data_IF_200476285163
#
_entry.id   IF_200476285163
#
_cell.length_a   1.000
_cell.length_b   1.000
_cell.length_c   1.000
_cell.angle_alpha   90.00
_cell.angle_beta   90.00
_cell.angle_gamma   90.00
#
_symmetry.space_group_name_H-M   'P 1'
#
loop_
_entity.id
_entity.type
_entity.pdbx_description
1 polymer ?
#
# COMPACT_ATOMS: atom_id res chain seq x y z
N UNK A 1 47.61 -25.83 -30.87
CA UNK A 1 46.59 -26.01 -29.91
C UNK A 1 46.44 -24.68 -29.30
N UNK A 2 45.96 -23.91 -28.94
CA UNK A 2 45.63 -22.69 -28.67
C UNK A 2 45.12 -23.01 -27.43
N UNK A 3 45.21 -22.42 -26.36
CA UNK A 3 44.89 -22.56 -24.84
C UNK A 3 44.07 -20.86 -24.70
N UNK A 4 42.51 -20.73 -24.68
CA UNK A 4 41.74 -19.97 -24.29
C UNK A 4 41.62 -19.85 -22.81
N UNK A 5 42.26 -19.39 -22.10
CA UNK A 5 42.13 -18.72 -20.82
C UNK A 5 40.91 -17.61 -20.52
N UNK A 6 39.97 -18.51 -19.99
CA UNK A 6 38.93 -17.10 -19.81
C UNK A 6 38.84 -16.88 -18.62
N UNK A 7 38.90 -15.59 -18.58
CA UNK A 7 39.12 -14.62 -17.05
C UNK A 7 37.90 -14.09 -16.60
N UNK A 8 37.55 -15.08 -15.85
CA UNK A 8 35.99 -15.14 -14.98
C UNK A 8 36.45 -13.28 -14.37
N UNK A 9 36.14 -12.10 -14.83
CA UNK A 9 36.13 -10.89 -13.59
C UNK A 9 35.02 -10.98 -12.92
N UNK A 10 35.07 -11.47 -11.53
CA UNK A 10 34.43 -11.15 -10.69
C UNK A 10 34.14 -9.42 -10.68
N UNK A 11 32.87 -9.19 -10.76
CA UNK A 11 32.29 -7.95 -10.60
C UNK A 11 32.09 -8.17 -8.91
N UNK A 12 32.13 -7.82 -8.17
CA UNK A 12 31.87 -7.80 -6.54
C UNK A 12 31.18 -6.34 -6.32
N UNK A 13 29.88 -6.20 -6.83
CA UNK A 13 29.16 -4.81 -6.90
C UNK A 13 28.96 -4.95 -5.45
N UNK A 14 29.67 -4.21 -4.43
CA UNK A 14 29.71 -3.63 -3.34
C UNK A 14 28.28 -2.94 -2.96
N UNK A 15 27.03 -4.15 -2.72
CA UNK A 15 25.62 -2.96 -2.57
C UNK A 15 26.07 -2.71 -0.99
N UNK A 16 25.83 -1.20 -0.62
CA UNK A 16 25.54 -0.68 0.90
C UNK A 16 24.47 -1.98 1.54
N UNK A 17 25.14 -2.28 2.32
CA UNK A 17 23.38 -2.77 3.40
C UNK A 17 23.40 -1.70 4.38
N UNK A 18 22.86 -1.46 3.86
CA UNK A 18 21.85 -0.10 5.23
C UNK A 18 20.56 -0.60 4.42
N UNK A 19 19.75 -1.50 5.25
CA UNK A 19 18.82 -2.00 5.78
C UNK A 19 18.51 -1.34 7.43
N UNK A 20 18.39 0.28 7.06
CA UNK A 20 17.60 1.24 8.43
C UNK A 20 16.56 -0.45 9.23
N UNK A 21 17.29 -0.64 9.98
CA UNK A 21 16.16 -1.88 11.04
C UNK A 21 15.19 -0.76 11.07
N UNK A 22 13.83 -1.13 10.16
CA UNK A 22 12.71 -0.67 10.32
C UNK A 22 11.95 -0.76 11.52
N UNK A 23 11.84 0.30 12.28
CA UNK A 23 11.66 0.65 13.41
C UNK A 23 9.97 0.01 13.86
N UNK A 24 9.69 -1.04 13.86
CA UNK A 24 8.65 -1.74 14.06
C UNK A 24 7.64 -0.87 15.15
N UNK A 25 8.26 -0.38 15.68
CA UNK A 25 7.34 0.72 16.67
C UNK A 25 6.32 1.56 15.60
N UNK A 26 6.52 1.88 14.52
CA UNK A 26 6.19 2.71 13.68
C UNK A 26 3.96 1.88 13.22
N UNK A 27 4.63 0.71 12.65
CA UNK A 27 3.13 0.18 13.10
C UNK A 27 2.50 -0.36 14.07
N UNK A 28 3.01 0.11 15.19
CA UNK A 28 2.48 -0.32 16.44
C UNK A 28 1.13 0.59 16.74
N UNK A 29 -0.02 0.80 16.76
CA UNK A 29 -1.09 1.39 17.35
C UNK A 29 -0.52 2.43 18.62
N UNK A 30 -0.82 3.58 18.58
CA UNK A 30 -0.86 4.22 20.21
C UNK A 30 -1.53 3.30 21.24
N UNK A 31 -0.72 3.50 22.06
CA UNK A 31 -1.67 2.51 23.65
C UNK A 31 -2.75 2.56 23.83
N UNK A 32 -3.13 3.76 23.82
CA UNK A 32 -4.59 4.32 23.81
C UNK A 32 -5.66 3.89 22.91
N UNK A 33 -5.33 3.85 21.38
CA UNK A 33 -5.88 3.34 20.41
C UNK A 33 -7.27 2.54 20.31
N UNK A 34 -7.02 1.65 21.20
CA UNK A 34 -8.15 0.66 21.40
C UNK A 34 -9.11 1.21 22.22
N UNK A 35 -8.82 2.23 23.35
CA UNK A 35 -9.51 2.41 24.03
C UNK A 35 -10.38 3.73 24.15
N UNK A 36 -9.72 4.40 23.21
CA UNK A 36 -10.12 5.85 22.38
C UNK A 36 -10.07 5.70 20.68
N UNK A 37 -10.85 4.94 20.42
CA UNK A 37 -11.11 4.89 18.77
C UNK A 37 -10.82 6.40 18.14
N UNK A 38 -9.78 6.88 17.32
CA UNK A 38 -10.62 7.71 16.11
C UNK A 38 -10.92 7.77 15.23
N UNK A 39 -12.05 8.31 14.59
CA UNK A 39 -12.30 8.65 13.34
C UNK A 39 -11.46 7.73 12.17
N UNK A 40 -12.11 7.17 11.61
CA UNK A 40 -11.76 6.56 10.04
C UNK A 40 -11.09 7.63 9.09
N UNK A 41 -10.01 7.66 8.53
CA UNK A 41 -8.72 8.20 8.24
C UNK A 41 -8.05 9.13 9.03
N UNK A 42 -8.05 9.28 10.18
CA UNK A 42 -7.03 9.88 11.25
C UNK A 42 -5.95 9.51 10.85
N UNK A 43 -5.10 10.64 10.62
CA UNK A 43 -3.52 9.92 10.82
C UNK A 43 -3.08 9.91 12.23
N UNK A 44 -2.64 8.75 12.39
CA UNK A 44 -1.90 8.14 13.86
C UNK A 44 -0.58 8.96 14.18
N UNK A 45 0.60 8.63 12.95
CA UNK A 45 1.67 8.49 12.82
C UNK A 45 2.26 8.97 11.42
N UNK A 46 3.28 9.90 11.44
CA UNK A 46 3.83 9.79 9.61
C UNK A 46 5.50 9.95 9.80
N UNK A 47 6.05 8.92 9.25
CA UNK A 47 7.19 9.25 8.57
C UNK A 47 7.72 9.52 7.55
N UNK A 48 8.81 10.10 7.42
CA UNK A 48 9.22 10.57 6.01
C UNK A 48 10.51 9.40 5.69
N UNK A 49 10.36 8.81 4.47
CA UNK A 49 11.01 8.29 3.88
C UNK A 49 12.09 8.42 3.11
N UNK A 50 13.38 8.06 3.65
CA UNK A 50 14.76 8.97 3.19
C UNK A 50 15.11 8.61 1.46
N UNK A 51 15.62 9.72 1.32
CA UNK A 51 16.20 10.06 -0.23
C UNK A 51 14.89 9.40 -0.80
N UNK A 52 13.54 9.95 -0.65
CA UNK A 52 12.44 9.66 -1.35
C UNK A 52 11.30 11.06 -1.65
N UNK A 53 10.24 11.04 -2.17
CA UNK A 53 9.46 11.67 -1.98
C UNK A 53 8.28 11.37 -1.33
N UNK A 54 8.10 9.94 -0.69
CA UNK A 54 7.41 9.12 0.21
C UNK A 54 7.30 9.24 1.78
N UNK A 55 5.99 9.79 2.54
CA UNK A 55 5.64 9.67 3.38
C UNK A 55 4.63 8.54 3.87
N UNK A 56 5.60 8.02 5.13
CA UNK A 56 4.49 6.69 5.58
C UNK A 56 3.96 7.25 6.41
N UNK A 57 2.62 6.38 6.44
CA UNK A 57 1.21 7.15 7.26
C UNK A 57 0.97 5.40 8.27
N UNK A 58 0.36 5.90 9.02
CA UNK A 58 -0.12 5.00 10.15
C UNK A 58 -1.53 5.58 10.26
N UNK A 59 -2.61 5.46 10.22
CA UNK A 59 -4.13 5.76 10.18
C UNK A 59 -5.06 5.06 10.65
N UNK A 60 -5.96 5.53 11.27
CA UNK A 60 -7.47 4.59 11.61
C UNK A 60 -8.29 4.37 10.67
N UNK A 61 -8.86 2.97 10.91
CA UNK A 61 -9.80 2.46 10.05
C UNK A 61 -11.00 1.60 11.11
N UNK A 62 -11.45 0.69 10.30
CA UNK A 62 -12.30 -0.19 10.85
C UNK A 62 -12.56 -1.47 10.11
N UNK A 63 -12.57 -2.31 10.74
CA UNK A 63 -12.87 -4.35 10.42
C UNK A 63 -14.45 -3.94 9.91
N UNK A 64 -15.01 -5.21 9.01
CA UNK A 64 -15.89 -5.64 8.69
C UNK A 64 -17.52 -5.22 9.85
N UNK A 65 -17.00 -5.19 10.87
CA UNK A 65 -17.79 -5.23 12.45
C UNK A 65 -18.08 -3.81 12.74
N UNK A 66 -17.20 -2.91 11.91
CA UNK A 66 -17.19 -1.83 12.84
C UNK A 66 -15.83 -1.64 14.08
N UNK A 67 -15.14 -2.92 13.94
CA UNK A 67 -14.36 -2.21 15.12
C UNK A 67 -12.92 -1.14 14.92
N UNK A 68 -12.92 -0.33 15.57
CA UNK A 68 -11.57 0.46 15.13
C UNK A 68 -10.15 -0.74 14.82
N UNK A 69 -9.86 -0.27 13.58
CA UNK A 69 -8.12 -1.28 13.49
C UNK A 69 -6.85 0.07 13.01
N UNK A 70 -5.61 0.00 13.34
CA UNK A 70 -4.90 0.96 12.66
C UNK A 70 -4.21 0.42 11.41
N UNK A 71 -4.28 1.07 10.17
CA UNK A 71 -3.48 0.35 9.06
C UNK A 71 -2.99 1.38 8.11
N UNK A 72 -1.68 0.48 7.72
CA UNK A 72 -0.04 1.57 7.46
C UNK A 72 -0.33 1.72 5.42
N UNK A 73 -0.15 2.68 5.42
CA UNK A 73 0.21 2.77 4.01
C UNK A 73 1.61 3.96 3.84
N UNK A 74 1.36 4.95 2.33
CA UNK A 74 2.05 5.71 2.48
C UNK A 74 1.68 6.65 1.38
N UNK A 75 1.83 7.95 1.17
CA UNK A 75 1.56 8.99 0.18
C UNK A 75 3.15 9.45 -0.43
N UNK A 76 2.66 9.52 -1.64
CA UNK A 76 3.94 10.19 -2.54
C UNK A 76 3.97 11.35 -3.31
N UNK A 77 4.21 12.34 -2.83
CA UNK A 77 3.88 13.80 -3.51
C UNK A 77 4.98 14.05 -5.01
N UNK A 78 3.80 14.73 -5.78
CA UNK A 78 4.63 15.22 -6.97
C UNK A 78 5.88 16.10 -6.72
N UNK A 79 6.74 16.75 -7.86
CA UNK A 79 7.98 17.53 -7.91
C UNK A 79 6.92 19.15 -7.73
N UNK A 80 5.50 18.97 -8.18
CA UNK A 80 5.06 20.42 -8.43
C UNK A 80 3.53 20.15 -8.09
N UNK A 81 2.97 21.51 -7.82
CA UNK A 81 1.53 21.31 -6.93
C UNK A 81 0.15 20.39 -7.26
N UNK A 82 0.20 19.39 -6.59
CA UNK A 82 -0.72 17.91 -7.36
C UNK A 82 -2.00 18.80 -7.98
N UNK A 83 -2.16 17.75 -9.09
CA UNK A 83 -3.56 18.39 -10.46
C UNK A 83 -4.50 17.34 -9.86
N UNK A 84 -4.50 16.70 -8.96
CA UNK A 84 -5.45 15.16 -8.69
C UNK A 84 -4.57 14.06 -7.70
N UNK A 85 -4.90 13.38 -6.89
CA UNK A 85 -4.78 12.30 -6.22
C UNK A 85 -5.34 11.00 -6.94
N UNK A 86 -4.37 9.76 -6.68
CA UNK A 86 -5.02 8.94 -7.09
C UNK A 86 -4.51 7.82 -5.51
N UNK A 87 -5.32 7.26 -5.29
CA UNK A 87 -5.13 6.12 -4.25
C UNK A 87 -4.77 4.68 -5.14
N UNK A 88 -4.17 3.92 -5.07
CA UNK A 88 -3.61 2.87 -5.10
C UNK A 88 -4.03 1.49 -3.86
N UNK A 89 -4.65 0.59 -4.63
CA UNK A 89 -4.78 -0.76 -3.70
C UNK A 89 -3.94 -1.75 -4.40
N UNK A 90 -2.76 -2.08 -3.94
CA UNK A 90 -1.63 -3.11 -3.87
C UNK A 90 -2.26 -4.59 -4.50
N UNK A 91 -2.23 -5.20 -5.49
CA UNK A 91 -2.10 -6.74 -5.77
C UNK A 91 -1.63 -7.12 -4.19
N UNK A 92 -1.65 -8.39 -4.70
CA UNK A 92 -0.81 -9.89 -3.77
C UNK A 92 0.21 -9.71 -4.03
N UNK A 93 0.89 -9.41 -2.22
CA UNK A 93 2.25 -9.09 -2.17
C UNK A 93 2.91 -10.42 -1.04
N UNK A 94 1.80 -10.98 -0.67
CA UNK A 94 2.14 -11.79 0.75
C UNK A 94 1.14 -11.76 1.79
N UNK A 95 0.96 -12.67 2.86
CA UNK A 95 -0.06 -12.91 4.40
C UNK A 95 1.03 -11.88 5.15
N UNK A 96 2.43 -11.77 5.17
CA UNK A 96 3.38 -11.55 6.43
C UNK A 96 3.78 -9.85 6.14
N UNK A 97 3.77 -9.43 7.27
CA UNK A 97 3.82 -8.13 7.58
C UNK A 97 5.24 -7.08 6.96
N UNK A 98 6.01 -8.30 6.55
CA UNK A 98 7.48 -7.75 5.78
C UNK A 98 7.05 -6.98 3.91
N UNK A 99 5.99 -7.92 3.51
CA UNK A 99 5.06 -7.66 2.36
C UNK A 99 4.15 -6.40 2.45
N UNK A 100 4.19 -5.73 3.45
CA UNK A 100 3.30 -4.73 3.32
C UNK A 100 4.30 -3.63 2.24
N UNK A 101 3.33 -2.89 1.45
CA UNK A 101 4.15 -1.75 0.39
C UNK A 101 4.69 -0.49 1.40
N UNK A 102 4.59 -0.13 2.78
CA UNK A 102 5.15 0.87 2.93
C UNK A 102 6.21 0.64 3.72
N UNK A 103 6.56 -0.77 3.76
CA UNK A 103 8.00 -1.02 4.60
C UNK A 103 8.72 -1.56 3.54
N UNK A 104 8.58 -1.06 2.05
CA UNK A 104 9.88 -1.40 0.75
C UNK A 104 9.42 -2.43 0.36
N UNK A 105 10.32 -2.76 -0.58
CA UNK A 105 11.64 -1.99 -1.28
C UNK A 105 11.04 -0.86 -1.69
N UNK A 106 11.64 0.49 -1.36
CA UNK A 106 12.06 1.59 -2.59
C UNK A 106 11.97 1.36 -3.74
N UNK A 107 12.87 0.10 -4.00
CA UNK A 107 13.09 -0.05 -5.38
C UNK A 107 12.28 -1.21 -6.07
N UNK A 108 12.18 -1.22 -7.15
CA UNK A 108 11.25 -2.27 -7.69
C UNK A 108 11.97 -3.45 -6.98
N UNK A 109 12.70 -4.04 -6.64
CA UNK A 109 13.20 -5.55 -5.98
C UNK A 109 14.56 -5.36 -4.94
N UNK A 110 14.34 -6.20 -3.96
CA UNK A 110 15.25 -6.70 -2.85
C UNK A 110 15.66 -7.88 -2.63
N UNK A 111 16.50 -8.12 -2.66
CA UNK A 111 17.03 -9.92 -2.66
C UNK A 111 17.80 -9.94 -1.11
N UNK A 112 17.22 -10.64 0.19
CA UNK A 112 18.00 -11.31 0.97
C UNK A 112 18.34 -12.05 1.02
N UNK A 113 19.17 -13.03 2.17
CA UNK A 113 19.57 -14.10 2.04
C UNK A 113 18.23 -15.25 2.19
N UNK A 114 17.42 -14.63 2.74
CA UNK A 114 15.73 -15.74 3.35
C UNK A 114 14.95 -15.55 2.43
N UNK A 115 14.78 -14.04 2.03
CA UNK A 115 13.36 -13.62 0.65
C UNK A 115 14.18 -12.58 -0.41
N UNK A 116 13.02 -12.62 -1.15
CA UNK A 116 12.64 -11.82 -2.27
C UNK A 116 11.65 -11.15 -2.36
N UNK A 117 11.82 -9.52 -2.00
CA UNK A 117 10.76 -8.86 -2.28
C UNK A 117 10.78 -8.25 -3.68
N UNK A 118 9.59 -8.05 -4.10
CA UNK A 118 9.55 -7.19 -5.75
C UNK A 118 8.15 -6.33 -4.72
N UNK A 119 8.50 -4.77 -5.47
CA UNK A 119 7.57 -4.01 -5.83
C UNK A 119 6.90 -3.23 -6.91
N UNK A 120 6.13 -4.12 -7.64
CA UNK A 120 6.26 -4.36 -9.28
C UNK A 120 5.61 -2.74 -9.44
N UNK A 121 4.59 -2.64 -8.35
CA UNK A 121 3.54 -1.46 -9.24
C UNK A 121 4.36 -0.24 -8.51
N UNK A 122 5.72 -0.02 -7.63
CA UNK A 122 6.59 1.25 -7.80
C UNK A 122 6.77 1.89 -9.09
N UNK A 123 7.29 1.53 -9.40
CA UNK A 123 7.03 1.91 -11.14
C UNK A 123 5.86 3.07 -11.82
N UNK A 124 4.58 2.16 -11.47
CA UNK A 124 3.58 3.18 -12.13
C UNK A 124 3.22 4.45 -11.19
N UNK A 125 3.46 3.89 -9.77
CA UNK A 125 2.88 4.76 -8.60
C UNK A 125 4.32 6.64 -8.93
N UNK A 126 5.14 5.98 -8.88
CA UNK A 126 5.88 7.19 -9.71
C UNK A 126 5.66 7.80 -10.96
N UNK A 127 5.72 7.11 -11.65
CA UNK A 127 4.85 7.39 -13.30
C UNK A 127 3.87 8.64 -12.98
N UNK A 128 2.85 8.26 -12.35
CA UNK A 128 1.60 8.88 -11.76
C UNK A 128 2.25 10.12 -11.15
N UNK A 129 3.09 10.09 -10.07
CA UNK A 129 3.25 11.36 -9.64
C UNK A 129 4.01 12.02 -10.30
N UNK A 130 5.56 11.45 -11.20
CA UNK A 130 5.55 12.38 -12.79
C UNK A 130 4.83 13.35 -13.67
N UNK A 131 3.39 12.73 -13.75
CA UNK A 131 2.69 13.13 -14.14
C UNK A 131 1.58 14.52 -13.40
N UNK A 132 2.15 14.53 -12.14
CA UNK A 132 1.35 15.55 -11.27
C UNK A 132 0.55 15.02 -10.15
N UNK A 133 0.28 13.23 -10.13
CA UNK A 133 -0.76 13.07 -9.72
C UNK A 133 -0.06 12.54 -7.73
N UNK A 134 -0.40 13.21 -7.40
CA UNK A 134 -0.35 12.83 -5.52
C UNK A 134 -0.88 11.14 -5.81
N UNK A 135 0.04 10.67 -5.17
CA UNK A 135 -0.22 9.08 -5.02
C UNK A 135 -0.51 8.78 -3.59
N UNK A 136 -1.64 7.57 -3.21
CA UNK A 136 -1.62 7.49 -1.74
C UNK A 136 -1.89 5.93 -2.33
N UNK A 137 -0.94 5.12 -1.13
CA UNK A 137 -0.85 3.70 -1.38
C UNK A 137 -1.35 3.31 0.08
N UNK A 138 -2.43 2.49 0.53
CA UNK A 138 -2.82 1.15 1.25
C UNK A 138 -1.87 0.09 1.45
N UNK A 139 -1.73 -0.26 2.77
CA UNK A 139 -1.27 -1.62 2.98
C UNK A 139 -1.86 -2.88 3.34
N UNK A 140 -3.58 -2.36 3.66
CA UNK A 140 -4.63 -3.37 4.19
C UNK A 140 -4.33 -3.47 5.67
N UNK A 141 -5.69 -3.98 6.24
CA UNK A 141 -6.01 -4.43 8.10
C UNK A 141 -4.58 -5.39 7.49
N UNK A 142 -4.03 -5.79 8.77
CA UNK A 142 -3.19 -6.90 8.93
C UNK A 142 -1.94 -7.20 8.47
N UNK A 143 -1.66 -6.20 7.56
CA UNK A 143 -0.85 -6.15 6.97
C UNK A 143 0.52 -5.00 7.23
N UNK A 144 1.70 -5.18 7.61
CA UNK A 144 2.04 -4.58 8.66
C UNK A 144 1.99 -4.28 9.76
N UNK A 145 1.00 -4.05 10.65
CA UNK A 145 0.64 -3.61 11.73
C UNK A 145 -0.07 -4.89 12.45
N UNK A 146 -0.12 -4.94 13.94
CA UNK A 146 -0.87 -5.73 14.35
C UNK A 146 -2.03 -6.86 13.83
N UNK A 147 -2.53 -7.94 13.77
CA UNK A 147 -3.20 -8.74 13.24
C UNK A 147 -2.84 -9.81 11.81
N UNK A 148 -3.90 -10.32 11.39
CA UNK A 148 -4.09 -11.12 10.04
C UNK A 148 -4.30 -10.29 9.16
N UNK A 149 -3.83 -10.49 7.89
CA UNK A 149 -3.95 -9.83 6.74
C UNK A 149 -5.49 -10.51 6.27
N UNK A 150 -6.54 -9.85 6.04
CA UNK A 150 -7.43 -10.14 5.46
C UNK A 150 -7.82 -10.22 4.43
N UNK A 151 -7.15 -10.92 3.48
CA UNK A 151 -6.83 -11.15 2.06
C UNK A 151 -7.96 -11.53 1.55
N UNK A 152 -8.83 -10.56 0.13
CA UNK A 152 -10.08 -10.65 -0.25
C UNK A 152 -11.11 -10.11 0.24
N UNK A 153 -10.94 -9.49 1.58
CA UNK A 153 -12.39 -9.25 2.64
C UNK A 153 -13.10 -8.13 2.05
N UNK A 154 -13.85 -8.08 1.54
CA UNK A 154 -14.28 -6.49 0.42
C UNK A 154 -14.45 -5.51 1.24
N UNK A 155 -15.20 -5.69 2.15
CA UNK A 155 -15.73 -4.44 3.01
C UNK A 155 -14.21 -3.94 3.95
N UNK A 156 -13.65 -4.79 4.79
CA UNK A 156 -12.34 -4.09 5.08
C UNK A 156 -11.09 -3.54 3.71
N UNK A 157 -10.97 -4.28 2.87
CA UNK A 157 -10.35 -3.53 1.94
C UNK A 157 -11.07 -2.36 1.28
N UNK A 158 -12.28 -2.32 1.49
CA UNK A 158 -12.61 -1.13 0.69
C UNK A 158 -12.32 0.21 1.89
N UNK A 159 -12.65 -0.36 3.35
CA UNK A 159 -12.55 0.43 4.02
C UNK A 159 -10.59 1.34 4.61
N UNK A 160 -9.93 -0.09 4.42
CA UNK A 160 -9.02 0.57 4.38
C UNK A 160 -8.43 1.77 3.25
N UNK A 161 -9.05 1.25 1.65
CA UNK A 161 -8.80 1.91 1.19
C UNK A 161 -9.12 3.31 1.09
N UNK A 162 -10.61 3.68 1.31
CA UNK A 162 -11.23 4.86 1.81
C UNK A 162 -11.07 5.74 2.44
N UNK A 163 -10.67 5.19 3.54
CA UNK A 163 -9.58 5.75 4.78
C UNK A 163 -8.22 5.82 4.20
N UNK A 164 -7.20 5.27 3.38
CA UNK A 164 -6.31 5.85 2.92
C UNK A 164 -6.17 7.37 1.80
N UNK A 165 -7.81 6.95 1.49
CA UNK A 165 -7.78 8.66 0.88
C UNK A 165 -7.42 10.00 1.60
N UNK A 166 -8.86 9.53 2.87
CA UNK A 166 -8.81 10.35 3.68
C UNK A 166 -7.92 10.65 4.55
N UNK A 167 -7.07 9.66 5.08
CA UNK A 167 -5.64 10.08 5.39
C UNK A 167 -4.54 10.87 5.00
N UNK A 168 -4.29 10.40 3.22
CA UNK A 168 -3.48 10.86 2.37
C UNK A 168 -3.29 11.82 1.92
N UNK A 169 -4.64 12.77 2.21
CA UNK A 169 -5.19 14.19 2.05
C UNK A 169 -4.69 14.89 3.12
N UNK A 170 -4.72 14.40 4.32
CA UNK A 170 -4.53 15.13 5.59
C UNK A 170 -2.55 15.05 5.47
N UNK A 171 -2.37 13.71 5.04
CA UNK A 171 -0.83 14.08 5.57
C UNK A 171 -0.23 15.06 3.86
N UNK A 172 -0.87 15.22 3.05
CA UNK A 172 -0.54 16.18 2.56
C UNK A 172 -1.17 17.63 2.51
N UNK A 173 -1.76 17.60 3.76
CA UNK A 173 -2.22 18.90 3.88
C UNK A 173 -3.59 19.75 2.27
N UNK A 174 -4.07 18.34 2.21
CA UNK A 174 -4.65 18.97 0.78
C UNK A 174 -6.55 18.76 1.36
N UNK A 175 -6.82 19.92 0.61
CA UNK A 175 -8.62 19.74 0.86
C UNK A 175 -8.83 18.59 1.18
N UNK A 176 -10.06 18.56 1.99
CA UNK A 176 -10.80 16.88 1.98
C UNK A 176 -11.50 16.46 0.91
N UNK A 177 -12.31 17.58 0.43
CA UNK A 177 -13.26 17.35 -0.94
C UNK A 177 -12.66 17.31 -2.15
N UNK A 178 -10.98 17.76 -2.18
CA UNK A 178 -9.88 17.27 -3.55
C UNK A 178 -10.55 16.08 -4.71
N UNK A 179 -10.85 15.97 -5.70
CA UNK A 179 -11.08 14.91 -6.37
C UNK A 179 -9.75 14.07 -6.38
N UNK A 180 -10.59 12.33 -6.06
CA UNK A 180 -9.83 10.98 -5.91
C UNK A 180 -10.37 9.96 -6.88
N UNK A 181 -8.87 9.75 -7.26
CA UNK A 181 -9.38 8.50 -8.36
C UNK A 181 -9.17 7.08 -7.57
N UNK A 182 -9.41 5.83 -7.64
CA UNK A 182 -8.81 4.62 -7.51
C UNK A 182 -8.65 3.71 -8.08
N UNK A 183 -7.50 3.16 -7.71
CA UNK A 183 -6.65 2.27 -8.99
C UNK A 183 -5.99 0.82 -8.05
N UNK A 184 -6.64 -0.33 -8.68
CA UNK A 184 -6.19 -1.37 -8.61
C UNK A 184 -6.09 -2.53 -9.30
N UNK A 185 -5.27 -3.40 -9.17
CA UNK A 185 -5.01 -4.65 -9.76
C UNK A 185 -5.12 -5.86 -9.21
N UNK A 186 -5.54 -6.68 -9.63
CA UNK A 186 -5.47 -8.38 -8.73
C UNK A 186 -6.48 -8.26 -7.90
N UNK A 187 -5.64 -8.66 -6.21
CA UNK A 187 -6.28 -8.24 -5.18
C UNK A 187 -7.24 -7.04 -5.08
N UNK A 188 -5.89 -6.03 -5.48
CA UNK A 188 -6.24 -4.25 -5.31
C UNK A 188 -7.61 -4.02 -6.37
N UNK A 189 -7.93 -4.62 -6.96
CA UNK A 189 -9.00 -4.63 -8.39
C UNK A 189 -10.23 -4.82 -7.62
N UNK A 190 -10.13 -5.93 -6.75
CA UNK A 190 -11.20 -6.35 -5.94
C UNK A 190 -11.51 -5.54 -4.80
N UNK A 191 -10.63 -4.66 -4.53
CA UNK A 191 -10.57 -3.65 -3.04
C UNK A 191 -10.69 -2.74 -3.77
N UNK A 192 -10.43 -2.21 -5.02
CA UNK A 192 -11.16 -0.52 -5.65
C UNK A 192 -12.45 -0.69 -5.66
N UNK A 193 -13.15 -2.01 -6.47
CA UNK A 193 -14.27 -1.67 -6.73
C UNK A 193 -15.16 -1.97 -5.03
N UNK A 194 -14.66 -2.75 -4.50
CA UNK A 194 -15.41 -2.87 -3.43
C UNK A 194 -15.40 -1.12 -2.69
N UNK A 195 -14.44 -0.45 -2.78
CA UNK A 195 -14.27 0.88 -2.38
C UNK A 195 -15.48 1.61 -2.92
N UNK A 196 -15.79 1.37 -3.82
CA UNK A 196 -16.82 2.06 -4.87
C UNK A 196 -17.81 2.12 -4.76
N UNK A 197 -18.42 0.64 -4.70
CA UNK A 197 -19.40 0.42 -3.88
C UNK A 197 -20.11 0.76 -2.77
N UNK A 198 -18.77 0.69 -1.70
CA UNK A 198 -19.51 1.50 -0.38
C UNK A 198 -18.21 2.84 -0.52
N UNK A 199 -18.84 3.52 -1.10
CA UNK A 199 -18.10 4.96 -1.01
C UNK A 199 -19.16 5.96 -0.69
N UNK A 200 -20.55 5.90 -1.39
CA UNK A 200 -21.55 7.07 -0.58
C UNK A 200 -22.26 6.66 0.37
N UNK A 201 -21.83 5.38 0.76
CA UNK A 201 -22.43 4.71 2.61
C UNK A 201 -21.20 5.04 3.58
N UNK A 202 -19.98 4.79 3.56
CA UNK A 202 -18.87 4.63 4.29
C UNK A 202 -17.81 6.09 4.49
N UNK A 203 -17.90 6.41 3.08
CA UNK A 203 -16.96 7.40 3.24
C UNK A 203 -17.63 8.75 2.04
N UNK A 204 -18.90 9.15 2.73
CA UNK A 204 -19.60 10.16 1.75
C UNK A 204 -18.68 11.72 1.52
N UNK A 205 -17.76 11.96 2.63
CA UNK A 205 -16.96 13.06 2.43
C UNK A 205 -15.74 12.51 1.37
N UNK A 206 -15.50 11.57 1.06
CA UNK A 206 -14.76 11.08 -0.36
C UNK A 206 -15.49 11.98 -1.42
N UNK A 207 -14.57 12.55 -2.42
CA UNK A 207 -15.06 13.14 -3.63
C UNK A 207 -14.58 11.91 -4.64
N UNK A 208 -15.02 10.71 -4.71
CA UNK A 208 -14.56 9.64 -5.64
C UNK A 208 -14.97 10.05 -7.23
N UNK A 209 -14.18 10.57 -8.24
CA UNK A 209 -14.12 10.81 -9.47
C UNK A 209 -14.29 9.53 -10.41
N UNK A 210 -13.62 8.23 -10.17
CA UNK A 210 -13.11 7.33 -11.07
C UNK A 210 -12.92 6.35 -10.53
N UNK A 211 -12.95 5.14 -10.83
CA UNK A 211 -12.02 3.59 -10.32
C UNK A 211 -11.39 3.18 -11.72
N UNK A 212 -10.54 2.37 -11.61
CA UNK A 212 -10.01 1.22 -12.60
C UNK A 212 -9.74 0.14 -11.71
N UNK A 213 -10.50 -0.67 -11.65
CA UNK A 213 -10.21 -2.11 -10.95
C UNK A 213 -10.28 -3.45 -12.44
N UNK A 214 -8.93 -3.35 -12.09
CA UNK A 214 -7.89 -4.50 -12.50
C UNK A 214 -8.33 -5.57 -12.88
N UNK A 215 -8.93 -6.87 -13.66
CA UNK A 215 -8.67 -8.05 -13.21
C UNK A 215 -9.13 -8.22 -11.31
N UNK A 216 -9.94 -7.83 -11.16
CA UNK A 216 -10.46 -8.01 -9.83
C UNK A 216 -11.17 -9.68 -10.00
N UNK A 217 -10.98 -10.15 -8.54
CA UNK A 217 -11.30 -11.57 -8.17
C UNK A 217 -12.74 -11.60 -8.30
N UNK A 218 -13.64 -11.60 -9.13
CA UNK A 218 -14.83 -11.66 -9.26
C UNK A 218 -15.35 -12.69 -8.70
N UNK A 219 -14.82 -14.14 -9.04
CA UNK A 219 -15.75 -15.07 -8.29
C UNK A 219 -14.67 -15.90 -7.36
N UNK A 220 -14.47 -15.55 -5.82
CA UNK A 220 -13.59 -16.38 -5.70
C UNK A 220 -13.61 -18.05 -5.25
N UNK A 221 -14.45 -18.29 -5.31
CA UNK A 221 -14.54 -20.03 -5.14
C UNK A 221 -13.81 -20.62 -6.57
N UNK A 222 -13.73 -19.94 -7.30
CA UNK A 222 -13.31 -20.01 -9.00
C UNK A 222 -11.55 -19.83 -8.30
N UNK A 223 -11.17 -19.05 -8.10
CA UNK A 223 -9.81 -18.30 -7.75
C UNK A 223 -9.23 -19.03 -6.70
N UNK A 224 -10.12 -19.88 -5.75
CA UNK A 224 -9.41 -20.34 -4.61
C UNK A 224 -9.52 -22.13 -5.06
N UNK A 225 -10.64 -22.37 -5.96
CA UNK A 225 -9.88 -23.81 -6.29
C UNK A 225 -9.27 -23.64 -7.83
N UNK A 226 -8.75 -22.84 -8.23
CA UNK A 226 -7.64 -23.25 -8.74
C UNK A 226 -6.16 -22.69 -8.52
N UNK A 227 -6.17 -22.15 -7.00
CA UNK A 227 -4.57 -21.95 -6.62
C UNK A 227 -4.76 -22.68 -5.63
N UNK A 228 -5.30 -23.98 -5.45
CA UNK A 228 -5.81 -24.80 -4.69
C UNK A 228 -4.80 -26.20 -4.62
N UNK A 229 -3.84 -26.64 -4.27
CA UNK A 229 -2.55 -27.40 -4.84
C UNK A 229 -2.13 -26.81 -6.15
N UNK A 230 -2.47 -25.30 -6.82
CA UNK A 230 -0.80 -25.19 -7.46
C UNK A 230 0.11 -24.78 -6.89
N UNK A 231 1.61 -25.73 -6.84
CA UNK A 231 2.39 -25.66 -6.38
C UNK A 231 3.52 -24.83 -7.48
#
# INVERSE_FOLDING_TARGET
MCVWSILFLAVSAMFPAAATADNDDFYQPPAQFSAHPQAPGTVLRTQPVDNTRATKMLYASTDQDGKPVAVSGYVIEPDRPAIGTVVFAPGTRGQGDMCAPSKGPWLVGAVSPTAMSVNYELPIQYYAASLGLRVIVTDYIGLGTPGIHTYVNAAEEAHAVLDAARAGLRVAKAPLDSPVGLHGYSQGGGAVAAAAELAEEYAPDVRLVGTYAGAPPADLFEVFTTVDGSS
#
